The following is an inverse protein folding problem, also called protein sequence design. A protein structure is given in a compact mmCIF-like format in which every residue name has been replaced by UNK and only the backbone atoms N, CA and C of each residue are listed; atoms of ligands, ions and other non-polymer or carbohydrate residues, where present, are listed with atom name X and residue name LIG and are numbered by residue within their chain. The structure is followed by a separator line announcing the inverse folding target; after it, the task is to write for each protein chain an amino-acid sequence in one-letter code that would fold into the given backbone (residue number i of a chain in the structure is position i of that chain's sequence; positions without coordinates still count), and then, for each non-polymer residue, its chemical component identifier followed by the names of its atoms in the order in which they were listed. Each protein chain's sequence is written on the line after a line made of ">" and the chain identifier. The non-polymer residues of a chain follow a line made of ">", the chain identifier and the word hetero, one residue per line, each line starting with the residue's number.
data_IF_700261691052
#
_entry.id   IF_700261691052
#
_cell.length_a   1.000
_cell.length_b   1.000
_cell.length_c   1.000
_cell.angle_alpha   90.00
_cell.angle_beta   90.00
_cell.angle_gamma   90.00
#
_symmetry.space_group_name_H-M   'P 1'
#
loop_
_entity.id
_entity.type
_entity.pdbx_description
1 polymer ?
#
# COMPACT_ATOMS: atom_id res chain seq x y z
N UNK A 1 -7.56 16.30 1.09
CA UNK A 1 -8.33 18.11 1.21
C UNK A 1 -8.15 18.40 0.38
N UNK A 2 -8.29 19.45 -0.20
CA UNK A 2 -7.91 21.16 -1.30
C UNK A 2 -7.15 21.82 0.09
N UNK A 3 -6.44 22.67 -0.66
CA UNK A 3 -5.65 23.20 0.06
C UNK A 3 -6.35 24.59 0.58
N UNK A 4 -6.06 25.14 1.92
CA UNK A 4 -6.97 26.72 1.85
C UNK A 4 -6.57 27.87 1.23
N UNK A 5 -6.72 29.04 1.56
CA UNK A 5 -6.84 29.99 -0.01
C UNK A 5 -5.86 30.46 0.82
N UNK A 6 -5.38 30.40 2.04
CA UNK A 6 -3.98 31.22 1.86
C UNK A 6 -2.94 30.19 1.69
N UNK A 7 -3.32 29.19 1.80
CA UNK A 7 -1.97 27.72 1.29
C UNK A 7 -2.24 27.78 0.07
N UNK A 8 -2.73 28.19 -1.04
CA UNK A 8 -3.20 28.37 -2.27
C UNK A 8 -2.70 29.35 -2.86
N UNK A 9 -3.09 31.11 -2.25
CA UNK A 9 -1.97 32.10 -2.70
C UNK A 9 -0.75 31.82 -2.33
N UNK A 10 0.13 31.11 -1.18
CA UNK A 10 1.34 30.42 -1.34
C UNK A 10 1.88 30.08 -2.28
N UNK A 11 1.16 28.84 -2.35
CA UNK A 11 2.03 27.71 -3.78
C UNK A 11 1.92 28.74 -5.08
N UNK A 12 0.66 29.60 -5.57
CA UNK A 12 0.64 30.62 -6.54
C UNK A 12 2.07 31.11 -6.66
N UNK A 13 2.08 32.02 -5.68
CA UNK A 13 3.35 32.76 -5.69
C UNK A 13 4.13 31.75 -5.16
N UNK A 14 4.97 30.80 -4.70
CA UNK A 14 5.94 29.88 -4.68
C UNK A 14 6.98 29.90 -6.25
N UNK A 15 5.41 29.18 -7.03
CA UNK A 15 5.26 28.11 -7.91
C UNK A 15 5.30 29.03 -9.48
N UNK A 16 5.14 30.45 -9.41
CA UNK A 16 4.90 31.24 -10.63
C UNK A 16 6.20 31.83 -10.49
N UNK A 17 6.72 32.28 -9.47
CA UNK A 17 7.67 33.08 -9.75
C UNK A 17 8.63 33.01 -9.96
N UNK A 18 9.88 33.52 -10.74
CA UNK A 18 11.08 33.42 -11.48
C UNK A 18 12.64 32.67 -10.61
N UNK A 19 12.15 31.59 -9.78
CA UNK A 19 12.94 31.24 -8.33
C UNK A 19 13.30 29.74 -9.51
N UNK A 20 14.74 29.64 -9.56
CA UNK A 20 15.24 28.37 -10.07
C UNK A 20 15.81 27.84 -8.39
N UNK A 21 14.64 27.02 -8.19
CA UNK A 21 15.21 26.08 -7.08
C UNK A 21 16.03 24.78 -7.22
N UNK A 22 17.59 24.72 -6.78
CA UNK A 22 18.14 23.96 -6.76
C UNK A 22 17.65 22.69 -5.63
N UNK A 23 17.84 21.90 -6.72
CA UNK A 23 17.49 20.16 -5.95
C UNK A 23 19.19 19.82 -6.06
N UNK A 24 19.12 19.21 -4.72
CA UNK A 24 20.44 18.08 -4.75
C UNK A 24 19.95 17.23 -4.85
N UNK A 25 20.58 16.26 -5.75
CA UNK A 25 20.26 14.63 -5.94
C UNK A 25 20.86 14.11 -4.57
N UNK A 26 20.35 13.06 -4.08
CA UNK A 26 20.49 12.13 -2.93
C UNK A 26 21.22 11.24 -3.36
N UNK A 27 20.46 10.13 -4.88
CA UNK A 27 20.82 9.18 -5.20
C UNK A 27 20.77 9.02 -6.66
N UNK A 28 21.68 8.40 -6.89
CA UNK A 28 21.51 7.99 -8.39
C UNK A 28 20.83 6.87 -9.29
N UNK A 29 20.28 7.44 -10.68
CA UNK A 29 19.51 6.37 -10.94
C UNK A 29 19.87 5.01 -10.52
N UNK A 30 21.17 4.83 -11.03
CA UNK A 30 22.50 3.38 -10.72
C UNK A 30 22.05 2.91 -8.81
N UNK A 31 21.97 3.89 -8.30
CA UNK A 31 21.58 3.87 -6.89
C UNK A 31 20.26 3.38 -6.54
N UNK A 32 19.46 3.95 -7.30
CA UNK A 32 17.72 3.40 -7.00
C UNK A 32 18.07 1.93 -7.64
N UNK A 33 18.07 1.39 -8.92
CA UNK A 33 18.33 0.21 -9.39
C UNK A 33 18.95 -0.84 -8.89
N UNK A 34 20.32 -0.20 -7.85
CA UNK A 34 20.47 -1.60 -7.61
C UNK A 34 19.39 -1.64 -5.94
N UNK A 35 19.52 -0.22 -5.08
CA UNK A 35 18.40 -0.91 -4.22
C UNK A 35 17.23 -2.16 -4.46
N UNK A 36 16.30 -1.76 -5.67
CA UNK A 36 15.61 -2.53 -5.73
C UNK A 36 16.05 -3.92 -6.45
N UNK A 37 17.36 -4.41 -6.82
CA UNK A 37 17.70 -5.52 -6.66
C UNK A 37 17.73 -5.87 -5.52
N UNK A 38 18.43 -5.14 -4.55
CA UNK A 38 18.65 -5.68 -3.25
C UNK A 38 17.59 -6.49 -2.24
N UNK A 39 16.55 -5.74 -2.61
CA UNK A 39 14.99 -5.46 -2.01
C UNK A 39 14.74 -7.09 -2.46
N UNK A 40 14.84 -7.30 -3.74
CA UNK A 40 14.07 -8.93 -4.42
C UNK A 40 15.20 -10.11 -3.40
N UNK A 41 17.18 -9.54 -3.60
CA UNK A 41 17.65 -11.14 -3.27
C UNK A 41 16.78 -10.72 -1.31
N UNK A 42 16.50 -10.35 -0.56
CA UNK A 42 15.78 -10.61 0.97
C UNK A 42 15.21 -11.94 0.92
N UNK A 43 15.62 -12.84 1.26
CA UNK A 43 14.96 -13.77 1.70
C UNK A 43 13.37 -13.65 2.42
N UNK A 44 12.05 -14.75 2.27
CA UNK A 44 11.01 -14.23 2.87
C UNK A 44 10.51 -15.57 3.68
N UNK A 45 10.00 -16.01 4.60
CA UNK A 45 9.75 -17.48 5.48
C UNK A 45 8.60 -17.75 4.42
N UNK A 46 8.22 -19.20 4.42
CA UNK A 46 6.80 -19.47 3.43
C UNK A 46 5.50 -19.28 4.45
N UNK A 47 5.66 -18.94 5.46
CA UNK A 47 4.00 -18.77 6.11
C UNK A 47 4.23 -16.98 6.67
N UNK A 48 4.38 -16.34 6.03
CA UNK A 48 4.73 -14.98 5.36
C UNK A 48 4.21 -14.70 4.00
N UNK A 49 4.77 -15.96 3.36
CA UNK A 49 3.89 -15.76 1.60
C UNK A 49 2.52 -15.98 2.00
N UNK A 50 2.43 -17.57 2.85
CA UNK A 50 1.45 -18.25 2.77
C UNK A 50 -0.19 -16.84 3.38
N UNK A 51 0.27 -16.06 4.52
CA UNK A 51 -0.37 -14.66 4.90
C UNK A 51 -0.74 -13.77 3.93
N UNK A 52 0.29 -13.31 3.00
CA UNK A 52 -0.11 -12.26 2.22
C UNK A 52 -1.06 -12.66 1.04
N UNK A 53 -0.49 -13.76 0.79
CA UNK A 53 -1.77 -14.62 -0.21
C UNK A 53 -3.12 -14.68 0.27
N UNK A 54 -3.09 -15.30 1.82
CA UNK A 54 -4.01 -15.43 2.23
C UNK A 54 -5.02 -14.04 3.00
N UNK A 55 -4.67 -13.20 2.82
CA UNK A 55 -4.81 -11.66 3.14
C UNK A 55 -5.10 -11.01 1.69
N UNK A 56 -5.31 -11.62 0.63
CA UNK A 56 -5.53 -10.99 -0.54
C UNK A 56 -6.37 -12.05 -1.08
N UNK A 57 -6.76 -13.18 -0.46
CA UNK A 57 -7.93 -14.01 -0.46
C UNK A 57 -9.02 -13.41 -0.03
N UNK A 58 -9.20 -13.37 1.19
CA UNK A 58 -10.09 -12.63 2.00
C UNK A 58 -10.72 -10.86 1.55
N UNK A 59 -10.10 -10.81 0.58
CA UNK A 59 -10.71 -9.43 0.00
C UNK A 59 -11.79 -9.70 -1.19
N UNK A 60 -11.39 -10.97 -1.85
CA UNK A 60 -12.39 -11.07 -2.91
C UNK A 60 -14.21 -11.96 -2.56
N UNK A 61 -15.07 -10.98 -2.68
CA UNK A 61 -16.46 -11.59 -2.21
C UNK A 61 -17.04 -13.07 -2.43
N UNK A 62 -16.07 -13.57 -3.40
CA UNK A 62 -16.55 -14.62 -3.96
C UNK A 62 -15.80 -15.93 -3.36
N UNK A 63 -14.97 -15.53 -2.71
CA UNK A 63 -13.96 -16.32 -1.94
C UNK A 63 -14.16 -17.18 -1.06
N UNK A 64 -13.84 -18.42 -0.99
CA UNK A 64 -14.64 -18.94 0.72
C UNK A 64 -14.00 -18.23 1.87
N UNK A 65 -13.16 -17.67 1.82
CA UNK A 65 -11.62 -17.13 2.97
C UNK A 65 -12.55 -15.75 3.11
N UNK A 66 -13.42 -15.37 2.36
CA UNK A 66 -14.06 -13.86 2.93
C UNK A 66 -14.42 -13.69 3.77
N UNK A 67 -14.80 -12.88 4.38
CA UNK A 67 -15.38 -12.59 5.82
C UNK A 67 -16.67 -11.97 5.56
N UNK A 68 -17.32 -11.67 6.61
CA UNK A 68 -18.81 -10.84 5.75
C UNK A 68 -18.64 -9.96 5.28
N UNK A 69 -18.14 -9.11 6.49
CA UNK A 69 -17.87 -7.47 5.55
C UNK A 69 -17.49 -7.14 4.57
N UNK A 70 -16.44 -8.10 3.60
CA UNK A 70 -16.37 -8.64 2.52
C UNK A 70 -17.37 -9.09 1.30
N UNK A 71 -18.02 -9.89 1.79
CA UNK A 71 -18.90 -9.85 1.06
C UNK A 71 -20.16 -8.83 1.03
N UNK A 72 -20.46 -8.17 1.80
CA UNK A 72 -21.50 -6.83 2.05
C UNK A 72 -20.85 -5.73 1.74
N UNK A 73 -19.64 -5.16 1.50
CA UNK A 73 -19.34 -4.67 1.21
C UNK A 73 -18.25 -4.17 -0.04
N UNK A 74 -17.92 -5.15 -0.78
CA UNK A 74 -16.69 -5.14 -1.75
C UNK A 74 -17.25 -5.82 -2.64
N UNK A 75 -17.36 -4.55 -3.86
CA UNK A 75 -17.81 -5.34 -5.23
C UNK A 75 -16.76 -6.61 -6.09
N UNK A 76 -15.25 -5.68 -5.83
CA UNK A 76 -14.50 -6.21 -6.03
C UNK A 76 -13.08 -6.33 -5.70
N UNK A 77 -12.56 -7.55 -5.40
CA UNK A 77 -11.37 -7.43 -4.42
C UNK A 77 -9.71 -7.53 -5.07
N UNK A 78 -8.74 -8.38 -4.36
CA UNK A 78 -7.21 -7.80 -5.23
C UNK A 78 -7.38 -8.87 -5.73
N UNK A 79 -6.34 -8.90 -7.21
CA UNK A 79 -6.01 -10.22 -8.04
C UNK A 79 -4.11 -10.45 -7.16
N UNK A 80 -3.79 -11.35 -7.62
CA UNK A 80 -2.29 -11.67 -7.31
C UNK A 80 -1.31 -10.77 -7.63
N UNK A 81 -1.31 -9.61 -8.46
CA UNK A 81 0.02 -8.84 -8.23
C UNK A 81 -0.50 -8.22 -7.36
N UNK A 82 -1.58 -8.20 -5.94
CA UNK A 82 -1.45 -7.94 -4.46
C UNK A 82 0.04 -8.36 -3.93
N UNK A 83 -0.71 -9.57 -3.52
CA UNK A 83 0.11 -10.31 -2.66
C UNK A 83 1.57 -10.31 -3.36
N UNK A 84 1.92 -10.06 -4.31
CA UNK A 84 3.46 -9.83 -5.05
C UNK A 84 3.95 -8.86 -4.61
N UNK A 85 3.27 -7.35 -4.77
CA UNK A 85 3.35 -6.30 -4.00
C UNK A 85 3.28 -6.33 -2.77
N UNK A 86 2.46 -7.07 -1.93
CA UNK A 86 2.51 -6.90 -0.25
C UNK A 86 3.89 -7.86 0.29
N UNK A 87 4.26 -8.29 -0.44
CA UNK A 87 5.81 -9.38 -0.02
C UNK A 87 6.99 -8.30 -0.57
N UNK A 88 6.95 -7.44 -1.76
CA UNK A 88 8.07 -6.83 -2.17
C UNK A 88 7.48 -5.48 -1.21
N UNK A 89 6.64 -5.03 -0.98
CA UNK A 89 6.60 -4.06 -0.24
C UNK A 89 7.35 -4.33 1.52
N UNK A 90 6.73 -5.52 2.18
CA UNK A 90 7.33 -6.01 3.13
C UNK A 90 8.61 -6.21 3.40
N UNK A 91 9.21 -6.82 2.40
CA UNK A 91 10.78 -7.52 2.38
C UNK A 91 11.26 -4.80 2.37
N UNK A 92 11.12 -4.32 1.64
CA UNK A 92 11.53 -2.95 1.92
C UNK A 92 11.37 -2.50 3.07
N UNK A 93 10.10 -2.46 3.71
CA UNK A 93 9.40 -2.24 5.36
C UNK A 93 10.80 -2.92 6.29
N UNK A 94 10.96 -4.07 5.84
CA UNK A 94 11.78 -4.79 6.74
C UNK A 94 13.00 -4.10 6.65
N UNK A 95 13.90 -4.20 5.55
CA UNK A 95 15.16 -3.59 5.43
C UNK A 95 15.18 -2.04 6.02
N UNK A 96 13.98 -1.43 5.69
CA UNK A 96 14.13 -0.39 6.27
C UNK A 96 14.11 0.17 7.87
N UNK A 97 14.17 -0.79 8.46
CA UNK A 97 13.77 -1.58 10.13
C UNK A 97 15.21 -2.48 10.31
N UNK A 98 16.03 -2.39 9.29
CA UNK A 98 17.28 -3.14 9.61
C UNK A 98 17.01 -4.64 9.91
N UNK A 99 16.10 -5.40 9.34
CA UNK A 99 15.63 -6.63 9.86
C UNK A 99 16.25 -7.05 8.24
N UNK A 100 17.02 -8.71 8.34
CA UNK A 100 16.76 -9.44 6.99
C UNK A 100 16.09 -10.12 6.10
N UNK A 101 15.04 -10.40 7.07
CA UNK A 101 13.55 -10.88 6.44
C UNK A 101 12.29 -10.32 6.94
N UNK A 102 11.65 -10.29 6.16
CA UNK A 102 9.87 -9.71 6.51
C UNK A 102 9.18 -10.84 7.14
N UNK A 103 8.65 -10.59 8.42
CA UNK A 103 7.88 -11.27 9.25
C UNK A 103 6.44 -10.61 8.93
N UNK A 104 5.38 -11.14 9.76
CA UNK A 104 3.75 -11.06 9.11
C UNK A 104 3.35 -9.36 9.61
N UNK A 105 4.07 -8.62 10.53
CA UNK A 105 3.73 -7.06 10.40
C UNK A 105 4.13 -6.43 9.95
N UNK A 106 5.31 -6.83 8.81
CA UNK A 106 5.85 -6.40 7.60
C UNK A 106 4.90 -5.98 6.76
N UNK A 107 4.25 -6.73 7.09
CA UNK A 107 2.55 -7.22 5.47
C UNK A 107 1.79 -6.47 5.83
N UNK A 108 1.42 -6.30 7.25
CA UNK A 108 0.13 -5.52 7.80
C UNK A 108 0.85 -3.88 8.18
N UNK A 109 1.89 -3.64 8.29
CA UNK A 109 2.45 -2.44 7.83
C UNK A 109 2.15 -1.63 6.66
N UNK A 110 2.46 -2.15 5.45
CA UNK A 110 2.42 -1.92 4.14
C UNK A 110 0.75 -2.35 3.76
N UNK A 111 -0.23 -3.21 4.10
CA UNK A 111 -1.13 -3.63 3.12
C UNK A 111 -2.45 -2.57 3.05
N UNK A 112 -2.43 -1.31 4.06
CA UNK A 112 -3.33 -0.24 3.68
C UNK A 112 -2.42 0.54 2.32
N UNK A 113 -1.30 0.91 1.92
CA UNK A 113 -0.96 1.25 0.81
C UNK A 113 -1.26 -0.03 -0.12
N UNK A 114 -0.56 -0.92 -0.38
CA UNK A 114 -0.74 -1.93 -1.07
C UNK A 114 -2.09 -2.30 -1.42
N UNK A 115 -3.16 -2.52 -0.72
CA UNK A 115 -4.54 -2.57 -1.06
C UNK A 115 -5.14 -1.16 -1.21
N UNK A 116 -5.13 -0.59 -0.82
CA UNK A 116 -6.37 0.61 -1.08
C UNK A 116 -6.98 1.28 -1.95
N UNK A 117 -6.12 1.19 -2.77
CA UNK A 117 -6.12 1.34 -4.66
C UNK A 117 -6.71 0.26 -5.32
N UNK A 118 -7.05 -1.20 -4.80
CA UNK A 118 -6.70 -2.29 -5.64
C UNK A 118 -8.17 -2.90 -5.34
N UNK A 119 -8.97 -2.81 -3.91
CA UNK A 119 -10.29 -2.76 -3.82
C UNK A 119 -11.27 -1.75 -4.36
N UNK A 120 -12.61 -2.13 -4.53
CA UNK A 120 -13.60 -1.22 -5.19
C UNK A 120 -14.85 -1.21 -4.31
N UNK A 121 -15.34 -0.68 -3.12
CA UNK A 121 -16.67 -0.96 -2.33
C UNK A 121 -17.19 -0.55 -3.36
N UNK A 122 -18.91 -1.27 -3.01
CA UNK A 122 -19.65 -0.87 -3.09
C UNK A 122 -20.76 0.17 -2.88
N UNK A 123 -22.41 0.28 -3.53
CA UNK A 123 -22.76 1.20 -2.98
C UNK A 123 -23.15 0.83 -1.50
N UNK A 124 -23.61 0.22 -1.14
CA UNK A 124 -23.73 -0.06 0.45
C UNK A 124 -22.75 0.97 1.44
N UNK A 125 -21.67 0.12 1.51
CA UNK A 125 -20.57 0.40 2.21
C UNK A 125 -20.36 2.12 1.80
N UNK A 126 -20.62 2.80 0.76
CA UNK A 126 -20.88 3.89 0.46
C UNK A 126 -21.87 5.07 1.33
N UNK A 127 -23.02 4.30 0.84
CA UNK A 127 -24.21 5.01 2.21
C UNK A 127 -24.03 4.94 3.14
N UNK A 128 -23.86 3.92 3.99
CA UNK A 128 -23.31 3.77 5.62
C UNK A 128 -21.77 4.54 5.78
N UNK A 129 -21.52 4.98 4.92
CA UNK A 129 -19.82 5.66 5.25
C UNK A 129 -18.90 4.85 5.76
N UNK A 130 -19.01 3.77 5.20
CA UNK A 130 -17.69 2.80 5.36
C UNK A 130 -16.31 2.66 4.46
N UNK A 131 -15.40 2.81 5.18
CA UNK A 131 -14.39 3.45 4.37
C UNK A 131 -13.41 2.30 4.09
N UNK A 132 -12.54 2.02 2.55
CA UNK A 132 -11.75 1.18 2.54
C UNK A 132 -11.08 0.72 3.72
N UNK A 133 -10.26 1.69 4.53
CA UNK A 133 -9.15 1.79 5.10
C UNK A 133 -9.85 0.65 6.72
N UNK A 134 -11.03 0.87 6.69
CA UNK A 134 -11.62 0.62 7.65
C UNK A 134 -11.71 -1.17 7.49
N UNK A 135 -12.36 -1.16 6.08
CA UNK A 135 -12.50 -2.66 5.84
C UNK A 135 -10.90 -3.39 5.98
N UNK A 136 -10.03 -3.09 5.15
CA UNK A 136 -9.25 -3.35 4.89
C UNK A 136 -8.55 -3.67 6.51
N UNK A 137 -8.41 -2.85 8.10
CA UNK A 137 -8.09 -2.70 9.06
C UNK A 137 -8.81 -4.08 9.70
N UNK A 138 -10.07 -4.73 9.18
CA UNK A 138 -10.76 -5.53 9.67
C UNK A 138 -9.95 -7.39 9.22
N UNK A 139 -9.34 -6.92 7.89
CA UNK A 139 -8.49 -8.04 7.78
C UNK A 139 -7.41 -8.97 8.10
N UNK A 140 -6.79 -7.56 8.56
CA UNK A 140 -5.55 -7.82 9.38
C UNK A 140 -5.25 -8.73 10.64
#
# INVERSE_FOLDING_TARGET
>A
SYPTYEEEVRIVKATTADIKTTVNALFTAEDIVSYQQLIRRIPVADNVIEYAVKLVAKTRPDSTAAPQIVKDYIDWGAGPRASQNLILAAKAHAAMQGKYSPDIENVQAVAQGILGHRLIKNYKAEAEGLTLQDIIKSLL
#
